data_IF_737076756866
#
_entry.id   IF_737076756866
#
_cell.length_a   1.000
_cell.length_b   1.000
_cell.length_c   1.000
_cell.angle_alpha   90.00
_cell.angle_beta   90.00
_cell.angle_gamma   90.00
#
_symmetry.space_group_name_H-M   'P 1'
#
loop_
_entity.id
_entity.type
_entity.pdbx_description
1 polymer ?
#
# COMPACT_ATOMS: atom_id res chain seq x y z
N UNK A 1 -10.35 -18.38 6.12
CA UNK A 1 -10.39 -17.22 4.34
C UNK A 1 -11.81 -18.73 3.85
N UNK A 2 -11.10 -19.99 3.69
CA UNK A 2 -12.34 -20.70 3.23
C UNK A 2 -13.34 -21.10 3.46
N UNK A 3 -13.70 -21.23 4.86
CA UNK A 3 -14.84 -21.29 5.14
C UNK A 3 -16.04 -20.42 4.87
N UNK A 4 -15.48 -18.91 4.77
CA UNK A 4 -15.86 -17.96 4.27
C UNK A 4 -16.01 -17.63 2.73
N UNK A 5 -15.67 -18.12 2.14
CA UNK A 5 -15.76 -18.11 0.84
C UNK A 5 -16.67 -19.47 0.25
N UNK A 6 -16.58 -20.31 0.93
CA UNK A 6 -17.42 -21.37 0.54
C UNK A 6 -18.95 -21.42 1.41
N UNK A 7 -19.24 -20.31 2.10
CA UNK A 7 -20.57 -19.91 2.68
C UNK A 7 -20.91 -21.00 3.61
N UNK A 8 -19.69 -21.83 4.98
CA UNK A 8 -20.18 -22.83 5.11
C UNK A 8 -20.90 -22.31 6.13
N UNK A 9 -21.59 -22.80 7.13
CA UNK A 9 -22.34 -22.37 8.13
C UNK A 9 -22.02 -22.06 9.60
N UNK A 10 -20.62 -23.08 9.50
CA UNK A 10 -19.75 -23.27 10.68
C UNK A 10 -18.95 -22.27 10.88
N UNK A 11 -18.77 -20.91 10.71
CA UNK A 11 -17.85 -20.11 10.44
C UNK A 11 -17.48 -19.20 12.00
N UNK A 12 -16.39 -19.24 12.37
CA UNK A 12 -15.76 -19.18 13.58
C UNK A 12 -15.34 -17.50 13.35
N UNK A 13 -16.13 -16.41 13.90
CA UNK A 13 -16.19 -15.41 14.32
C UNK A 13 -14.83 -14.72 15.76
N UNK A 14 -14.69 -15.67 16.18
CA UNK A 14 -13.85 -15.12 17.62
C UNK A 14 -12.71 -14.64 17.03
N UNK A 15 -11.97 -14.25 17.76
CA UNK A 15 -10.05 -13.85 17.26
C UNK A 15 -9.43 -15.02 17.93
N UNK A 16 -8.83 -15.87 16.91
CA UNK A 16 -7.91 -17.04 17.41
C UNK A 16 -6.42 -16.53 17.21
N UNK A 17 -5.97 -16.60 18.70
CA UNK A 17 -4.43 -16.21 18.99
C UNK A 17 -4.05 -17.79 19.07
N UNK A 18 -2.16 -17.68 19.19
CA UNK A 18 -2.04 -18.95 19.08
C UNK A 18 -0.17 -18.32 19.18
N UNK A 19 0.20 -18.84 20.77
CA UNK A 19 1.42 -18.23 21.14
C UNK A 19 2.47 -20.00 20.95
N UNK A 20 2.73 -19.75 19.52
CA UNK A 20 3.71 -21.13 19.62
C UNK A 20 5.09 -21.21 20.31
N UNK A 21 6.05 -19.79 20.99
CA UNK A 21 6.52 -20.52 22.35
C UNK A 21 6.04 -21.15 23.31
N UNK A 22 4.83 -20.86 23.87
CA UNK A 22 4.54 -21.65 24.99
C UNK A 22 3.13 -22.09 24.55
N UNK A 23 3.07 -22.80 23.38
CA UNK A 23 1.80 -23.49 23.01
C UNK A 23 0.22 -23.06 23.53
N UNK A 24 0.29 -22.07 23.39
CA UNK A 24 -1.03 -21.71 24.31
C UNK A 24 -2.22 -20.94 22.84
N UNK A 25 -3.12 -21.50 23.13
CA UNK A 25 -4.16 -21.84 22.11
C UNK A 25 -5.21 -20.36 22.65
N UNK A 26 -5.41 -19.63 22.58
CA UNK A 26 -6.29 -18.50 23.06
C UNK A 26 -7.79 -18.14 21.59
N UNK A 27 -9.33 -18.23 22.45
CA UNK A 27 -9.94 -18.12 21.11
C UNK A 27 -11.03 -17.14 22.05
N UNK A 28 -11.07 -15.55 21.71
CA UNK A 28 -12.16 -14.49 22.38
C UNK A 28 -12.92 -13.76 21.41
N UNK A 29 -13.61 -13.35 22.07
CA UNK A 29 -14.26 -12.82 21.27
C UNK A 29 -14.20 -11.12 21.23
N UNK A 30 -14.30 -10.48 20.06
CA UNK A 30 -14.03 -9.27 19.78
C UNK A 30 -15.36 -8.44 19.44
N UNK A 31 -15.88 -7.44 20.27
CA UNK A 31 -16.87 -6.63 20.42
C UNK A 31 -16.77 -5.58 19.27
N UNK A 32 -17.51 -5.09 18.57
CA UNK A 32 -17.33 -4.22 18.13
C UNK A 32 -17.15 -2.91 18.45
N UNK A 33 -16.46 -1.68 18.02
CA UNK A 33 -16.51 -0.45 18.39
C UNK A 33 -17.63 0.11 18.49
N UNK A 34 -17.83 1.10 20.01
CA UNK A 34 -19.26 1.84 19.24
C UNK A 34 -18.59 2.79 19.00
N UNK A 35 -19.34 3.66 17.78
CA UNK A 35 -19.29 5.06 17.11
C UNK A 35 -18.19 4.76 16.00
N UNK A 36 -18.25 3.31 15.44
CA UNK A 36 -17.16 2.84 14.38
C UNK A 36 -17.66 3.13 12.65
N UNK A 37 -17.07 4.26 12.49
CA UNK A 37 -17.69 4.48 11.32
C UNK A 37 -17.88 3.48 9.82
N UNK A 38 -16.89 2.40 9.78
CA UNK A 38 -17.45 0.82 9.26
C UNK A 38 -18.54 0.46 9.71
N UNK A 39 -18.59 0.04 11.42
CA UNK A 39 -19.28 -1.24 11.53
C UNK A 39 -20.60 -0.82 11.90
N UNK A 40 -20.74 0.92 12.30
CA UNK A 40 -22.19 1.18 12.50
C UNK A 40 -22.81 2.36 11.70
N UNK A 41 -21.83 3.26 11.23
CA UNK A 41 -22.18 4.00 9.51
C UNK A 41 -21.62 3.48 8.37
N UNK A 42 -21.09 2.47 8.55
CA UNK A 42 -21.09 1.76 6.74
C UNK A 42 -20.31 2.29 5.88
N UNK A 43 -19.38 3.07 6.46
CA UNK A 43 -18.31 4.23 5.81
C UNK A 43 -17.55 3.60 5.35
N UNK A 44 -17.18 3.00 4.09
CA UNK A 44 -16.35 2.16 3.70
C UNK A 44 -14.81 3.30 3.23
N UNK A 45 -14.23 3.69 3.90
CA UNK A 45 -13.36 5.07 3.32
C UNK A 45 -11.79 4.46 2.11
N UNK A 46 -12.17 3.49 2.42
CA UNK A 46 -10.69 2.72 1.65
C UNK A 46 -11.76 1.98 0.31
N UNK A 47 -12.80 1.66 0.02
CA UNK A 47 -13.60 1.04 -1.09
C UNK A 47 -14.23 2.25 -1.80
N UNK A 48 -14.81 3.12 -0.89
CA UNK A 48 -15.18 4.37 -1.70
C UNK A 48 -14.05 5.40 -2.08
N UNK A 49 -13.23 5.10 -2.11
CA UNK A 49 -11.77 5.53 -2.89
C UNK A 49 -11.61 6.42 -2.37
N UNK A 50 -12.10 7.32 -0.91
CA UNK A 50 -11.71 8.62 -0.19
C UNK A 50 -9.79 8.24 0.08
N UNK A 51 -9.28 7.11 0.02
CA UNK A 51 -8.08 6.83 0.58
C UNK A 51 -7.16 6.73 -1.04
N UNK A 52 -7.68 7.12 -2.02
CA UNK A 52 -7.21 6.11 -3.43
C UNK A 52 -5.89 7.51 -3.99
N UNK A 53 -4.77 7.03 -3.76
CA UNK A 53 -3.87 7.92 -4.26
C UNK A 53 -4.29 7.92 -5.93
N UNK A 54 -4.40 9.46 -6.64
CA UNK A 54 -4.82 9.23 -7.84
C UNK A 54 -3.47 8.81 -8.52
N UNK A 55 -4.23 8.28 -9.71
CA UNK A 55 -3.05 7.60 -10.45
C UNK A 55 -3.62 8.21 -12.13
N UNK A 56 -2.55 9.06 -12.80
CA UNK A 56 -3.01 9.46 -14.13
C UNK A 56 -1.66 8.70 -15.32
N UNK A 57 -1.73 8.14 -16.21
CA UNK A 57 -1.26 7.54 -17.19
C UNK A 57 -0.88 9.19 -17.97
N UNK A 58 0.15 9.35 -18.20
CA UNK A 58 1.30 10.44 -18.85
C UNK A 58 1.47 9.85 -20.47
N UNK A 59 0.26 10.56 -21.34
CA UNK A 59 0.12 10.25 -23.00
C UNK A 59 1.56 11.11 -23.40
N UNK A 60 2.13 9.56 -24.00
CA UNK A 60 3.42 9.87 -24.78
C UNK A 60 4.70 9.46 -24.27
N UNK A 61 4.58 9.22 -22.34
CA UNK A 61 5.82 9.53 -21.56
C UNK A 61 6.14 8.09 -21.45
N UNK A 62 5.24 6.83 -21.66
CA UNK A 62 5.65 5.73 -20.78
C UNK A 62 5.72 5.60 -19.34
N UNK A 63 5.28 6.26 -18.86
CA UNK A 63 4.82 6.76 -17.09
C UNK A 63 3.43 7.14 -16.48
N UNK A 64 3.10 6.60 -15.67
CA UNK A 64 2.59 6.71 -14.49
C UNK A 64 2.86 7.94 -13.51
N UNK A 65 1.97 8.69 -13.04
CA UNK A 65 1.83 9.45 -12.12
C UNK A 65 0.92 9.01 -10.68
N UNK A 66 1.61 8.43 -9.61
CA UNK A 66 0.62 8.34 -8.28
C UNK A 66 1.00 9.43 -7.59
N UNK A 67 0.04 10.02 -7.00
CA UNK A 67 -0.18 11.42 -6.06
C UNK A 67 -1.49 10.88 -4.89
N UNK A 68 -0.66 10.91 -3.97
CA UNK A 68 -1.51 10.87 -2.43
C UNK A 68 -2.73 12.02 -2.47
N UNK A 69 -3.91 11.10 -1.30
CA UNK A 69 -4.95 12.21 -1.41
C UNK A 69 -4.36 13.81 -0.41
N UNK A 70 -2.93 13.24 0.16
CA UNK A 70 -2.79 14.26 0.87
C UNK A 70 -1.67 14.64 0.69
N UNK A 71 -0.46 15.69 0.41
CA UNK A 71 0.75 16.12 0.61
C UNK A 71 1.65 15.03 1.79
N UNK A 72 2.71 14.30 1.73
CA UNK A 72 3.19 13.77 2.98
C UNK A 72 4.59 14.18 3.11
N UNK A 73 5.33 14.13 4.38
CA UNK A 73 6.01 14.60 4.47
C UNK A 73 7.29 13.03 3.84
N UNK A 74 8.08 12.66 3.10
CA UNK A 74 8.92 11.51 2.59
C UNK A 74 9.87 11.65 3.44
N UNK A 75 10.51 10.82 4.12
CA UNK A 75 11.83 10.92 4.72
C UNK A 75 12.61 10.10 3.51
N UNK A 76 12.97 10.68 2.45
CA UNK A 76 13.49 10.54 1.31
C UNK A 76 15.23 9.93 1.39
N UNK A 77 16.44 10.18 2.57
CA UNK A 77 16.86 9.43 3.01
C UNK A 77 16.63 8.11 3.59
N UNK A 78 15.83 7.93 4.54
CA UNK A 78 15.62 6.78 5.16
C UNK A 78 14.98 5.86 3.65
N UNK A 79 14.29 6.48 3.06
CA UNK A 79 14.03 5.42 1.65
C UNK A 79 14.90 4.72 0.76
N UNK A 80 16.02 6.09 0.74
CA UNK A 80 17.45 5.58 -0.62
C UNK A 80 18.06 4.72 0.24
N UNK A 81 18.28 4.33 1.71
CA UNK A 81 18.76 3.36 2.40
C UNK A 81 18.25 1.85 2.39
N UNK A 82 16.87 2.26 2.18
CA UNK A 82 16.12 0.55 2.01
C UNK A 82 16.44 0.29 0.70
N UNK A 83 15.97 1.32 0.05
CA UNK A 83 15.44 0.82 -1.84
C UNK A 83 17.25 0.64 -2.60
N UNK A 84 18.38 0.90 -1.71
CA UNK A 84 19.68 0.88 -2.04
C UNK A 84 20.15 -0.94 -1.95
N UNK A 85 19.41 -1.61 -1.07
CA UNK A 85 19.60 -3.07 -0.71
C UNK A 85 19.05 -4.16 -2.30
N UNK A 86 17.75 -3.34 -2.69
CA UNK A 86 17.37 -3.48 -3.76
C UNK A 86 16.90 -3.82 -5.09
N UNK A 87 17.80 -2.27 -5.54
CA UNK A 87 18.26 -1.62 -6.49
C UNK A 87 19.08 -0.57 -6.63
N UNK A 88 19.01 0.15 -8.36
CA UNK A 88 19.96 1.39 -8.36
C UNK A 88 19.02 2.55 -7.68
N UNK A 89 20.14 3.28 -6.81
CA UNK A 89 19.20 4.70 -6.61
C UNK A 89 19.96 5.56 -6.59
N UNK A 90 19.22 6.95 -7.03
CA UNK A 90 20.40 7.79 -7.73
C UNK A 90 18.88 9.15 -6.90
N UNK A 91 20.05 10.59 -7.01
CA UNK A 91 19.43 12.04 -6.60
C UNK A 91 19.46 12.68 -7.85
N UNK A 92 18.57 13.08 -7.92
CA UNK A 92 18.16 14.39 -8.65
C UNK A 92 17.55 15.45 -8.42
N UNK A 93 18.21 15.99 -8.18
CA UNK A 93 18.31 17.08 -6.69
C UNK A 93 17.54 16.62 -5.75
N UNK A 94 16.45 17.16 -5.29
CA UNK A 94 15.63 16.62 -3.84
C UNK A 94 14.85 15.35 -4.17
N UNK A 95 15.01 14.93 -5.45
CA UNK A 95 14.10 13.74 -5.88
C UNK A 95 14.93 12.80 -5.76
N UNK A 96 14.15 11.35 -5.14
CA UNK A 96 15.31 10.13 -5.34
C UNK A 96 14.49 9.60 -6.90
N UNK A 97 15.56 8.62 -7.40
CA UNK A 97 15.21 7.98 -8.41
C UNK A 97 15.83 6.53 -8.32
N UNK A 98 14.67 5.79 -8.32
CA UNK A 98 15.03 4.15 -7.67
C UNK A 98 14.35 3.55 -9.10
N UNK A 99 15.60 2.58 -9.77
CA UNK A 99 16.00 2.22 -10.80
C UNK A 99 16.07 0.25 -10.43
N UNK A 100 14.66 -0.80 -11.18
CA UNK A 100 14.80 -2.20 -11.30
C UNK A 100 14.15 -2.61 -12.34
N UNK A 101 15.24 -3.10 -13.28
CA UNK A 101 14.81 -4.13 -14.37
C UNK A 101 14.69 -2.76 -14.87
N UNK A 102 13.55 -3.12 -15.97
CA UNK A 102 12.33 -1.55 -16.53
C UNK A 102 11.72 -0.79 -16.22
N UNK A 103 12.05 -0.81 -15.14
CA UNK A 103 11.35 0.35 -14.70
C UNK A 103 11.57 1.27 -13.58
N UNK A 104 11.59 2.15 -13.96
CA UNK A 104 12.38 3.52 -13.13
C UNK A 104 11.32 4.51 -11.77
N UNK A 105 11.16 4.34 -10.63
CA UNK A 105 10.40 5.35 -9.80
C UNK A 105 11.20 6.94 -9.66
N UNK A 106 10.25 7.62 -9.60
CA UNK A 106 10.85 8.87 -9.34
C UNK A 106 9.81 9.66 -8.01
N UNK A 107 10.63 9.79 -6.84
CA UNK A 107 9.77 9.67 -5.41
C UNK A 107 10.32 11.50 -5.35
N UNK A 108 8.95 12.16 -4.70
CA UNK A 108 9.18 13.34 -4.90
C UNK A 108 9.23 13.56 -3.29
N UNK A 109 9.32 14.47 -2.36
CA UNK A 109 9.65 14.92 -0.74
C UNK A 109 8.12 14.90 -0.34
N UNK A 110 6.89 15.33 -1.44
CA UNK A 110 6.03 15.71 -1.24
C UNK A 110 4.84 14.51 -1.33
N UNK A 111 5.36 13.22 -1.43
CA UNK A 111 4.71 11.90 -1.35
C UNK A 111 4.08 11.82 -3.21
N UNK A 112 3.95 12.21 -4.09
CA UNK A 112 3.98 12.19 -5.29
C UNK A 112 4.77 11.21 -5.98
N UNK A 113 4.81 9.97 -6.75
CA UNK A 113 5.69 9.14 -7.82
C UNK A 113 5.35 9.43 -8.69
N UNK A 114 6.39 9.39 -9.85
CA UNK A 114 6.40 9.08 -10.99
C UNK A 114 7.03 7.97 -11.57
N UNK A 115 5.95 6.64 -12.16
CA UNK A 115 6.59 5.36 -12.65
C UNK A 115 6.77 5.36 -14.16
N UNK A 116 8.06 5.15 -14.21
CA UNK A 116 8.10 5.35 -15.98
C UNK A 116 8.75 3.72 -16.08
N UNK A 117 8.79 3.16 -17.30
CA UNK A 117 8.44 1.81 -18.37
C UNK A 117 6.95 1.43 -18.08
N UNK A 118 6.21 2.20 -17.64
CA UNK A 118 4.42 1.63 -18.24
C UNK A 118 3.72 2.57 -18.33
N UNK A 119 2.81 2.55 -18.89
CA UNK A 119 1.15 3.55 -18.74
C UNK A 119 -0.11 1.98 -18.25
N UNK A 120 0.50 1.18 -17.79
CA UNK A 120 -1.00 0.51 -17.24
C UNK A 120 -0.52 0.92 -15.57
N UNK A 121 -1.33 1.62 -15.02
CA UNK A 121 -1.90 2.00 -14.13
C UNK A 121 -2.23 0.67 -12.79
N UNK A 122 -2.47 -0.19 -13.26
CA UNK A 122 -2.36 -1.58 -12.14
C UNK A 122 -1.04 -1.84 -11.99
N UNK A 123 -0.42 -2.13 -12.55
CA UNK A 123 1.07 -2.46 -13.24
C UNK A 123 1.78 -1.22 -12.13
N UNK A 124 1.60 0.24 -12.25
CA UNK A 124 2.20 1.29 -12.17
C UNK A 124 2.35 1.34 -10.60
N UNK A 125 0.35 0.85 -9.68
CA UNK A 125 -0.06 0.76 -8.67
C UNK A 125 0.75 -0.59 -7.64
N UNK A 126 1.09 -1.63 -8.38
CA UNK A 126 1.63 -3.22 -7.74
C UNK A 126 3.34 -2.25 -7.63
N UNK A 127 4.10 -1.66 -8.26
CA UNK A 127 5.28 -1.28 -8.46
C UNK A 127 5.46 -0.16 -6.81
N UNK A 128 4.65 1.07 -7.08
CA UNK A 128 4.31 1.54 -6.15
C UNK A 128 4.36 1.38 -4.58
N UNK A 129 3.15 0.17 -4.80
CA UNK A 129 2.99 -0.41 -3.22
C UNK A 129 4.08 -1.39 -2.69
N UNK A 130 4.78 -1.89 -4.06
CA UNK A 130 5.66 -2.51 -3.33
C UNK A 130 7.19 -1.93 -3.01
N UNK A 131 7.61 -0.97 -3.48
CA UNK A 131 8.96 -0.37 -3.21
C UNK A 131 8.44 0.70 -2.42
N UNK A 132 7.38 1.31 -2.21
CA UNK A 132 6.92 3.32 -1.80
C UNK A 132 6.18 2.49 -0.85
N UNK A 133 5.05 1.89 -0.81
CA UNK A 133 3.99 1.80 -0.17
C UNK A 133 4.80 1.23 1.20
N UNK A 134 3.90 1.45 2.58
CA UNK A 134 3.74 1.59 3.62
C UNK A 134 3.59 -0.13 4.07
#
# INVERSE_FOLDING_TARGET
AIKILLEAENICKDLIYFDLSTNEFVKTKIERRKDCPLCEGGVFEYLEGKFLSSAVALCGRNAVQISPERELAVPIEMMAEKLRKIGEVSYAGYLLKFKKEEYELVIFPDGRVMVKGTEDISLAKSLYAKYVGH
#
